data_IF_874699378097
#
_entry.id   IF_874699378097
#
_cell.length_a   1.000
_cell.length_b   1.000
_cell.length_c   1.000
_cell.angle_alpha   90.00
_cell.angle_beta   90.00
_cell.angle_gamma   90.00
#
_symmetry.space_group_name_H-M   'P 1'
#
loop_
_entity.id
_entity.type
_entity.pdbx_description
1 polymer ?
#
# COMPACT_ATOMS: atom_id res chain seq x y z
N UNK A 1 0.63 -8.81 -41.77
CA UNK A 1 1.81 -9.72 -41.49
C UNK A 1 2.34 -8.76 -39.60
N UNK A 2 2.27 -9.27 -38.80
CA UNK A 2 2.72 -8.75 -38.44
C UNK A 2 4.63 -8.86 -37.67
N UNK A 3 5.05 -7.63 -37.63
CA UNK A 3 6.64 -7.37 -38.02
C UNK A 3 7.04 -8.52 -36.85
N UNK A 4 8.29 -9.28 -37.18
CA UNK A 4 8.37 -10.26 -36.40
C UNK A 4 9.53 -9.95 -34.99
N UNK A 5 10.00 -8.34 -35.66
CA UNK A 5 10.83 -7.80 -34.83
C UNK A 5 10.08 -6.87 -33.30
N UNK A 6 8.97 -6.30 -33.98
CA UNK A 6 7.95 -5.66 -33.03
C UNK A 6 7.33 -6.85 -32.01
N UNK A 7 7.16 -8.10 -32.57
CA UNK A 7 6.57 -9.08 -31.75
C UNK A 7 7.60 -9.72 -30.63
N UNK A 8 8.78 -10.19 -31.16
CA UNK A 8 9.78 -10.34 -30.04
C UNK A 8 9.90 -9.30 -28.97
N UNK A 9 10.08 -7.98 -29.50
CA UNK A 9 10.37 -6.89 -28.21
C UNK A 9 8.73 -6.77 -27.07
N UNK A 10 7.48 -6.87 -27.93
CA UNK A 10 6.70 -7.22 -27.23
C UNK A 10 6.60 -8.39 -26.17
N UNK A 11 6.70 -9.53 -26.58
CA UNK A 11 7.24 -11.02 -25.72
C UNK A 11 8.38 -10.61 -24.61
N UNK A 12 9.22 -9.99 -24.97
CA UNK A 12 10.44 -9.63 -24.17
C UNK A 12 10.06 -8.55 -22.72
N UNK A 13 8.87 -7.64 -23.53
CA UNK A 13 8.16 -7.04 -22.45
C UNK A 13 7.46 -7.74 -21.10
N UNK A 14 6.49 -8.48 -22.18
CA UNK A 14 5.60 -9.19 -21.01
C UNK A 14 6.29 -10.40 -20.06
N UNK A 15 7.76 -10.80 -20.92
CA UNK A 15 8.02 -11.68 -19.88
C UNK A 15 8.77 -11.48 -18.64
N UNK A 16 8.94 -9.72 -18.63
CA UNK A 16 9.89 -8.72 -17.82
C UNK A 16 8.83 -8.51 -17.09
N UNK A 17 7.63 -8.04 -17.77
CA UNK A 17 6.39 -8.18 -16.35
C UNK A 17 5.70 -9.44 -16.04
N UNK A 18 6.09 -10.44 -16.34
CA UNK A 18 6.00 -11.75 -16.02
C UNK A 18 7.03 -11.90 -14.60
N UNK A 19 7.95 -11.59 -15.15
CA UNK A 19 9.32 -11.88 -13.64
C UNK A 19 9.19 -10.74 -12.68
N UNK A 20 8.31 -9.64 -12.35
CA UNK A 20 8.06 -8.69 -11.82
C UNK A 20 7.09 -8.71 -11.13
N UNK A 21 5.93 -9.59 -11.47
CA UNK A 21 4.87 -9.98 -10.61
C UNK A 21 4.97 -11.00 -10.18
N UNK A 22 5.74 -12.13 -10.71
CA UNK A 22 6.44 -13.06 -9.60
C UNK A 22 7.23 -12.61 -8.81
N UNK A 23 8.53 -11.78 -8.93
CA UNK A 23 9.18 -11.32 -7.74
C UNK A 23 8.21 -10.56 -7.03
N UNK A 24 7.71 -9.82 -6.99
CA UNK A 24 6.82 -9.14 -6.54
C UNK A 24 5.70 -9.27 -4.91
N UNK A 25 5.76 -9.11 -3.78
CA UNK A 25 5.36 -9.65 -2.77
C UNK A 25 3.43 -8.80 -3.07
N UNK A 26 3.28 -7.53 -3.40
CA UNK A 26 2.37 -6.76 -3.81
C UNK A 26 1.99 -6.00 -4.74
N UNK A 27 1.18 -6.13 -5.24
CA UNK A 27 1.12 -4.57 -6.47
C UNK A 27 -0.50 -3.81 -6.43
N UNK A 28 -0.51 -2.62 -6.87
CA UNK A 28 -1.56 -1.47 -7.11
C UNK A 28 -1.63 -1.43 -8.65
N UNK A 29 -2.84 -1.23 -9.22
CA UNK A 29 -3.36 -1.11 -10.30
C UNK A 29 -3.81 0.35 -10.62
N UNK A 30 -3.37 1.58 -11.10
CA UNK A 30 -3.56 2.96 -10.79
C UNK A 30 -4.21 3.62 -11.94
N UNK A 31 -4.95 4.18 -12.31
CA UNK A 31 -5.25 5.78 -13.00
C UNK A 31 -4.65 6.73 -12.53
N UNK A 32 -4.00 7.10 -13.84
CA UNK A 32 -3.04 8.72 -13.58
C UNK A 32 -3.98 9.53 -14.43
N UNK A 33 -5.49 9.60 -14.77
CA UNK A 33 -5.58 10.25 -15.61
C UNK A 33 -6.18 11.45 -14.74
N UNK A 34 -4.99 12.82 -15.82
CA UNK A 34 -5.26 13.98 -15.09
C UNK A 34 -4.32 14.64 -13.88
N UNK A 35 -3.63 13.81 -13.44
CA UNK A 35 -2.12 14.32 -12.57
C UNK A 35 -1.22 15.38 -13.69
N UNK A 36 -0.43 16.39 -12.83
CA UNK A 36 0.28 17.46 -13.55
C UNK A 36 1.48 16.32 -13.68
N UNK A 37 2.76 17.27 -14.30
CA UNK A 37 4.04 16.61 -14.50
C UNK A 37 4.73 16.56 -13.10
N UNK A 38 4.33 17.42 -12.36
CA UNK A 38 4.52 17.92 -11.17
C UNK A 38 4.46 16.75 -10.33
N UNK A 39 3.33 16.76 -9.94
CA UNK A 39 2.71 15.54 -8.73
C UNK A 39 3.14 14.02 -9.59
N UNK A 40 3.56 14.02 -10.31
CA UNK A 40 4.01 12.47 -11.15
C UNK A 40 5.64 11.97 -10.69
N UNK A 41 6.25 13.70 -10.77
CA UNK A 41 7.65 13.10 -10.48
C UNK A 41 7.71 13.15 -9.01
N UNK A 42 7.20 13.88 -8.30
CA UNK A 42 6.84 13.64 -6.62
C UNK A 42 6.34 12.25 -6.06
N UNK A 43 5.21 11.85 -6.98
CA UNK A 43 5.08 10.23 -6.75
C UNK A 43 6.12 9.35 -7.17
N UNK A 44 6.72 9.56 -8.36
CA UNK A 44 7.88 8.44 -8.84
C UNK A 44 9.28 8.85 -7.41
N UNK A 45 9.30 9.90 -6.94
CA UNK A 45 10.25 10.18 -5.82
C UNK A 45 9.68 9.42 -4.52
N UNK A 46 8.42 9.41 -4.24
CA UNK A 46 7.94 8.76 -2.86
C UNK A 46 7.69 7.19 -3.43
N UNK A 47 7.81 6.86 -4.30
CA UNK A 47 7.27 5.42 -4.79
C UNK A 47 9.11 5.15 -4.34
N UNK A 48 10.32 5.75 -5.44
CA UNK A 48 11.57 5.30 -5.38
C UNK A 48 11.78 4.72 -3.66
N UNK A 49 11.79 5.92 -3.34
CA UNK A 49 11.91 5.82 -1.80
C UNK A 49 11.67 4.68 -0.80
N UNK A 50 10.44 4.29 -1.18
CA UNK A 50 10.09 2.98 -0.35
C UNK A 50 9.91 1.44 -0.86
N UNK A 51 11.15 1.64 -2.16
CA UNK A 51 11.59 0.73 -3.32
C UNK A 51 10.47 0.13 -3.84
N UNK A 52 9.66 1.18 -4.65
CA UNK A 52 8.61 0.55 -5.17
C UNK A 52 8.58 0.80 -6.57
N UNK A 53 8.58 -0.29 -7.47
CA UNK A 53 8.89 -0.26 -8.92
C UNK A 53 7.58 0.67 -9.28
N UNK A 54 7.17 1.68 -10.06
CA UNK A 54 6.33 2.11 -10.73
C UNK A 54 6.44 2.43 -12.11
N UNK A 55 6.12 1.73 -13.23
CA UNK A 55 5.86 2.06 -14.45
C UNK A 55 4.25 2.26 -15.23
N UNK A 56 4.34 3.26 -16.36
CA UNK A 56 3.24 2.66 -16.98
C UNK A 56 3.25 1.73 -17.77
N UNK A 57 2.28 0.64 -18.17
CA UNK A 57 1.99 0.05 -18.84
C UNK A 57 0.95 -0.30 -19.74
N UNK A 58 0.98 -0.77 -21.01
CA UNK A 58 -0.11 -1.17 -21.86
C UNK A 58 -0.86 -2.11 -21.59
N UNK A 59 -2.46 -1.81 -21.12
CA UNK A 59 -3.84 -2.85 -20.80
C UNK A 59 -3.40 -3.93 -21.46
N UNK A 60 -2.90 -4.04 -22.76
CA UNK A 60 -2.66 -5.56 -23.17
C UNK A 60 -1.62 -6.70 -22.60
N UNK A 61 -0.67 -5.76 -22.70
CA UNK A 61 0.17 -6.57 -22.00
C UNK A 61 0.39 -6.91 -20.52
N UNK A 62 -0.30 -6.06 -19.94
CA UNK A 62 -0.13 -6.07 -18.56
C UNK A 62 -1.36 -7.30 -18.26
N UNK A 63 -2.66 -7.64 -19.05
CA UNK A 63 -3.43 -8.63 -19.19
C UNK A 63 -2.67 -10.06 -19.38
N UNK A 64 -1.83 -10.20 -20.83
CA UNK A 64 -1.21 -11.19 -20.48
C UNK A 64 -0.50 -11.66 -19.80
N UNK A 65 0.17 -10.82 -18.98
CA UNK A 65 1.03 -10.96 -17.77
C UNK A 65 0.47 -11.59 -16.72
N UNK A 66 -0.97 -10.77 -16.13
CA UNK A 66 -1.79 -11.49 -15.21
C UNK A 66 -2.06 -12.73 -15.23
N UNK A 67 -2.63 -13.15 -16.62
CA UNK A 67 -3.23 -14.23 -17.08
C UNK A 67 -1.83 -15.28 -16.93
N UNK A 68 -0.60 -15.11 -17.09
CA UNK A 68 0.34 -15.91 -16.48
C UNK A 68 0.43 -16.16 -15.25
N UNK A 69 0.25 -14.96 -14.58
CA UNK A 69 0.58 -14.94 -12.83
C UNK A 69 -0.80 -15.81 -12.23
N UNK A 70 -1.77 -15.66 -12.91
CA UNK A 70 -3.02 -16.53 -12.43
C UNK A 70 -4.10 -15.34 -12.23
N UNK A 71 -4.11 -14.18 -11.98
CA UNK A 71 -4.57 -12.74 -11.78
C UNK A 71 -6.11 -12.54 -12.75
N UNK A 72 -6.80 -13.59 -13.41
CA UNK A 72 -7.39 -13.35 -14.29
C UNK A 72 -8.54 -11.99 -14.03
N UNK A 73 -8.59 -12.17 -12.84
CA UNK A 73 -9.95 -11.61 -11.58
C UNK A 73 -9.93 -9.86 -12.01
N UNK A 74 -8.41 -9.43 -12.46
CA UNK A 74 -7.91 -8.27 -12.40
C UNK A 74 -8.40 -7.34 -13.72
N UNK A 75 -8.86 -8.51 -14.79
CA UNK A 75 -8.39 -8.14 -16.05
C UNK A 75 -10.18 -7.12 -16.19
N UNK A 76 -11.00 -6.67 -15.66
CA UNK A 76 -12.26 -6.15 -15.76
C UNK A 76 -12.00 -4.68 -15.25
N UNK A 77 -10.69 -4.80 -14.52
CA UNK A 77 -10.43 -3.37 -14.40
C UNK A 77 -9.35 -2.50 -15.19
N UNK A 78 -9.20 -3.75 -15.89
CA UNK A 78 -7.76 -3.02 -16.97
C UNK A 78 -8.71 -2.09 -18.05
N UNK A 79 -9.45 -0.67 -17.86
CA UNK A 79 -9.79 0.08 -18.83
C UNK A 79 -9.40 1.46 -18.69
N UNK A 80 -8.98 1.94 -19.45
CA UNK A 80 -8.44 3.22 -19.68
C UNK A 80 -7.35 3.61 -19.58
N UNK A 81 -6.90 4.30 -18.69
CA UNK A 81 -5.30 4.49 -18.64
C UNK A 81 -5.04 4.09 -17.11
N UNK A 82 -3.70 3.12 -17.26
CA UNK A 82 -3.18 2.28 -15.92
C UNK A 82 -1.65 2.39 -16.36
N UNK A 83 -1.21 2.46 -14.53
CA UNK A 83 -0.05 2.49 -14.22
C UNK A 83 0.13 1.30 -13.44
N UNK A 84 1.43 0.96 -13.10
CA UNK A 84 1.57 -0.56 -12.22
C UNK A 84 2.41 -0.30 -10.99
N UNK A 85 2.22 -0.45 -9.85
CA UNK A 85 3.05 0.10 -8.71
C UNK A 85 3.35 -1.50 -8.19
N UNK A 86 4.44 -1.81 -8.47
CA UNK A 86 4.94 -3.22 -7.52
C UNK A 86 6.15 -3.15 -6.34
N UNK A 87 5.64 -3.88 -5.09
CA UNK A 87 6.89 -3.57 -3.93
C UNK A 87 7.02 -5.43 -4.29
N UNK A 88 8.91 -6.06 -3.84
CA UNK A 88 9.15 -6.74 -3.43
C UNK A 88 9.34 -6.75 -1.85
N UNK A 89 9.51 -5.75 -1.37
CA UNK A 89 10.18 -5.31 0.10
C UNK A 89 8.84 -5.20 0.81
N UNK A 90 8.37 -4.24 0.88
CA UNK A 90 7.11 -3.96 2.51
C UNK A 90 5.76 -4.09 1.15
N UNK A 91 4.67 -4.81 1.29
CA UNK A 91 3.77 -5.16 0.73
C UNK A 91 2.78 -4.10 0.72
N UNK A 92 2.93 -3.01 1.60
CA UNK A 92 2.15 -2.45 2.06
C UNK A 92 2.34 -1.24 1.79
N UNK A 93 3.78 -0.96 1.44
CA UNK A 93 4.39 0.42 0.70
C UNK A 93 3.68 0.73 -0.39
N UNK A 94 3.33 0.07 -1.72
CA UNK A 94 2.61 1.13 -2.42
C UNK A 94 1.39 1.67 -2.64
N UNK A 95 0.51 0.44 -2.01
CA UNK A 95 -0.80 0.98 -1.40
C UNK A 95 -1.26 2.48 -0.50
N UNK A 96 -0.25 2.66 0.38
CA UNK A 96 0.28 3.54 1.43
C UNK A 96 0.28 4.67 0.81
N UNK A 97 1.35 4.61 0.00
CA UNK A 97 1.68 5.84 -0.86
C UNK A 97 1.15 6.46 -1.60
N UNK A 98 0.18 5.39 -2.97
CA UNK A 98 -0.96 5.67 -3.56
C UNK A 98 -1.90 6.56 -3.14
N UNK A 99 -2.54 5.51 -2.16
CA UNK A 99 -3.67 6.37 -1.45
C UNK A 99 -2.97 7.44 -0.52
N UNK A 100 -2.65 7.72 0.17
CA UNK A 100 -1.81 9.28 0.33
C UNK A 100 -1.73 10.31 -0.97
N UNK A 101 -1.51 10.04 -1.79
CA UNK A 101 -1.28 10.54 -3.17
C UNK A 101 -2.89 11.25 -3.86
N UNK A 102 -3.62 9.67 -3.59
CA UNK A 102 -4.86 10.16 -3.92
C UNK A 102 -5.79 10.76 -3.31
N UNK A 103 -6.02 10.79 -1.87
CA UNK A 103 -6.36 11.92 -1.08
C UNK A 103 -5.74 12.93 -1.09
N UNK A 104 -4.51 13.44 -1.60
CA UNK A 104 -3.77 14.79 -1.88
C UNK A 104 -4.66 15.55 -3.12
N UNK A 105 -4.89 14.65 -4.28
CA UNK A 105 -4.96 15.04 -5.60
C UNK A 105 -6.48 14.90 -6.14
N UNK A 106 -7.32 14.42 -4.71
CA UNK A 106 -8.77 14.34 -5.21
C UNK A 106 -9.34 13.58 -6.00
N UNK A 107 -10.53 12.70 -5.72
CA UNK A 107 -11.52 12.01 -6.29
C UNK A 107 -11.42 12.53 -8.25
N UNK A 108 -11.31 11.83 -8.78
CA UNK A 108 -11.18 11.87 -10.25
C UNK A 108 -10.06 11.81 -11.31
N UNK A 109 -9.26 12.27 -10.15
CA UNK A 109 -7.30 12.59 -11.05
C UNK A 109 -6.73 11.43 -11.21
N UNK A 110 -6.88 10.42 -9.84
CA UNK A 110 -5.95 9.64 -9.14
C UNK A 110 -6.74 9.00 -8.61
N UNK A 111 -7.44 7.69 -9.21
CA UNK A 111 -8.53 6.43 -8.80
C UNK A 111 -7.26 5.22 -8.60
N UNK A 112 -7.76 4.19 -7.76
CA UNK A 112 -7.33 3.41 -7.34
C UNK A 112 -7.90 1.65 -8.10
N UNK A 113 -7.46 0.87 -9.16
CA UNK A 113 -8.44 0.51 -9.77
C UNK A 113 -8.49 -1.19 -9.35
N UNK A 114 -7.69 -1.40 -8.15
CA UNK A 114 -7.04 -3.25 -7.96
C UNK A 114 -5.70 -3.47 -7.32
N UNK A 115 -5.68 -4.15 -7.00
CA UNK A 115 -4.24 -4.88 -6.16
C UNK A 115 -4.44 -5.97 -5.99
N UNK A 116 -3.38 -6.54 -5.95
CA UNK A 116 -3.36 -7.87 -6.03
C UNK A 116 -2.18 -7.98 -4.22
N UNK A 117 -1.85 -8.77 -3.33
CA UNK A 117 -0.75 -9.31 -2.47
C UNK A 117 -0.99 -10.78 -2.43
N UNK A 118 0.36 -11.24 -2.18
CA UNK A 118 0.49 -12.41 -2.11
C UNK A 118 0.02 -13.72 -3.17
N UNK A 119 -0.72 -13.26 -4.48
CA UNK A 119 -0.85 -13.63 -5.28
C UNK A 119 -2.83 -13.56 -4.96
N UNK A 120 -2.69 -12.91 -4.56
CA UNK A 120 -4.43 -13.19 -4.08
C UNK A 120 -5.14 -11.32 -4.51
N UNK A 121 -5.66 -11.36 -5.42
CA UNK A 121 -6.44 -10.08 -5.92
C UNK A 121 -6.98 -9.47 -4.73
N UNK A 122 -7.05 -8.29 -4.12
CA UNK A 122 -7.71 -7.33 -3.37
C UNK A 122 -8.88 -6.69 -3.86
N UNK A 123 -9.93 -6.36 -2.93
CA UNK A 123 -11.04 -5.44 -3.41
C UNK A 123 -10.46 -3.74 -3.04
N UNK A 124 -11.33 -2.72 -3.46
CA UNK A 124 -11.14 -1.47 -3.47
C UNK A 124 -11.19 -1.06 -1.67
N UNK A 125 -12.12 -1.84 -0.83
CA UNK A 125 -12.24 -1.58 0.31
C UNK A 125 -10.81 -1.76 1.45
N UNK A 126 -10.26 -2.97 0.27
CA UNK A 126 -9.42 -4.10 1.37
C UNK A 126 -8.42 -3.26 1.08
N UNK A 127 -8.22 -2.54 -0.10
CA UNK A 127 -6.88 -1.56 -0.48
C UNK A 127 -6.52 -0.92 0.38
N UNK A 128 -8.14 0.11 0.52
CA UNK A 128 -7.82 1.26 1.28
C UNK A 128 -7.83 0.82 2.59
N UNK A 129 -7.77 0.09 3.22
CA UNK A 129 -7.74 -0.74 4.54
C UNK A 129 -6.47 -0.70 5.32
N UNK A 130 -5.66 -1.58 4.01
CA UNK A 130 -4.60 -1.84 3.91
C UNK A 130 -3.64 -0.47 4.10
N UNK A 131 -4.09 0.41 3.49
CA UNK A 131 -3.24 1.61 2.86
C UNK A 131 -3.50 3.09 4.23
N UNK A 132 -4.70 2.30 5.01
CA UNK A 132 -4.41 3.07 6.60
C UNK A 132 -3.01 2.66 7.23
N UNK A 133 -2.63 1.39 6.85
CA UNK A 133 -1.95 0.71 8.14
C UNK A 133 -0.28 1.34 8.21
N UNK A 134 -0.05 1.79 9.26
CA UNK A 134 1.72 2.45 9.20
C UNK A 134 2.57 1.34 8.89
N UNK A 135 3.70 1.80 8.44
CA UNK A 135 5.29 1.02 8.02
C UNK A 135 4.78 -0.28 8.69
N UNK A 136 5.02 -0.90 8.03
CA UNK A 136 6.08 -2.57 8.95
C UNK A 136 6.93 -2.45 9.99
N UNK A 137 7.47 -1.94 10.43
CA UNK A 137 8.50 -1.58 11.59
C UNK A 137 7.57 -0.51 12.95
N UNK A 138 6.68 -0.02 12.25
CA UNK A 138 5.81 0.54 13.33
C UNK A 138 4.80 -0.12 13.43
N UNK A 139 4.04 -1.38 12.53
CA UNK A 139 3.22 -2.07 13.53
C UNK A 139 3.63 -2.98 14.11
N UNK A 140 5.07 -3.61 14.39
CA UNK A 140 6.11 -3.84 14.76
C UNK A 140 5.96 -3.60 16.09
N UNK A 141 6.61 -2.31 16.22
CA UNK A 141 6.60 -1.49 17.77
C UNK A 141 5.79 -1.55 18.39
N UNK A 142 4.54 -1.30 17.31
CA UNK A 142 2.79 -1.30 18.42
C UNK A 142 2.75 -2.46 18.93
N UNK A 143 2.92 -3.76 18.49
CA UNK A 143 2.79 -5.11 18.53
C UNK A 143 3.40 -4.90 19.79
N UNK A 144 4.68 -5.09 20.47
CA UNK A 144 5.69 -5.26 21.02
C UNK A 144 5.17 -3.94 22.17
N UNK A 145 4.92 -2.91 22.05
CA UNK A 145 4.05 -1.84 22.91
C UNK A 145 2.91 -2.85 23.72
N UNK A 146 2.14 -3.45 22.66
CA UNK A 146 1.12 -3.47 23.56
C UNK A 146 1.19 -5.15 24.09
N UNK A 147 1.82 -6.24 23.96
CA UNK A 147 2.65 -7.03 24.86
C UNK A 147 3.64 -6.09 26.49
N UNK A 148 3.67 -5.13 26.29
CA UNK A 148 4.69 -4.62 27.05
C UNK A 148 3.80 -3.76 28.29
N UNK A 149 2.11 -3.33 27.71
CA UNK A 149 1.65 -2.30 27.96
C UNK A 149 1.13 -2.67 29.43
N UNK A 150 1.01 -4.05 29.71
CA UNK A 150 0.36 -4.57 31.31
C UNK A 150 1.01 -4.27 32.33
N UNK A 151 2.40 -4.27 31.81
CA UNK A 151 3.24 -3.84 32.74
C UNK A 151 4.13 -2.74 33.21
N UNK A 152 4.16 -1.63 31.98
CA UNK A 152 4.20 -0.71 32.04
C UNK A 152 3.08 0.47 32.74
N UNK A 153 1.61 0.17 32.32
CA UNK A 153 0.55 0.65 33.08
C UNK A 153 0.41 0.23 34.48
N UNK A 154 0.84 -1.22 35.34
CA UNK A 154 1.14 -1.31 36.57
C UNK A 154 1.91 -0.64 37.22
N UNK A 155 3.00 -0.36 36.44
CA UNK A 155 4.20 0.69 36.64
C UNK A 155 4.28 2.13 36.79
N UNK A 156 3.42 2.53 35.98
CA UNK A 156 2.74 3.94 36.22
C UNK A 156 1.92 3.98 37.38
N UNK A 157 1.00 2.71 37.51
CA UNK A 157 0.32 3.11 38.41
C UNK A 157 0.70 2.93 39.89
N UNK A 158 1.63 2.03 40.25
CA UNK A 158 2.41 2.16 41.48
C UNK A 158 3.13 3.41 41.35
N UNK A 159 3.84 4.40 40.29
CA UNK A 159 4.58 5.44 40.35
C UNK A 159 3.36 6.62 40.95
N UNK A 160 1.99 6.71 40.20
CA UNK A 160 1.10 7.61 40.83
C UNK A 160 0.94 7.03 42.20
N UNK A 161 0.84 5.62 42.70
CA UNK A 161 0.33 5.80 44.10
C UNK A 161 1.20 6.81 45.17
N UNK A 162 2.68 5.77 44.45
CA UNK A 162 3.37 6.75 45.57
C UNK A 162 3.88 8.09 45.65
N UNK A 163 3.54 8.96 44.41
CA UNK A 163 3.54 10.26 44.40
C UNK A 163 2.55 10.97 44.66
N UNK A 164 1.66 10.32 45.02
CA UNK A 164 0.18 10.81 45.62
C UNK A 164 0.02 10.59 47.05
N UNK A 165 0.81 9.69 47.60
CA UNK A 165 1.18 9.67 49.22
C UNK A 165 0.25 8.63 49.95
N UNK A 166 -0.11 7.25 48.78
CA UNK A 166 -1.04 6.25 49.43
C UNK A 166 -2.59 6.37 48.91
N UNK A 167 -3.22 7.49 48.78
CA UNK A 167 -4.56 7.92 48.33
C UNK A 167 -4.78 6.59 46.79
N UNK A 168 -5.46 5.39 47.03
CA UNK A 168 -5.98 4.65 46.05
C UNK A 168 -7.13 5.89 45.20
N UNK A 169 -6.11 6.46 43.70
CA UNK A 169 -7.15 6.72 42.90
C UNK A 169 -8.29 5.21 42.11
N UNK A 170 -8.81 5.07 42.89
CA UNK A 170 -9.47 3.79 42.14
C UNK A 170 -10.74 4.87 41.45
N UNK A 171 -9.89 5.40 40.06
CA UNK A 171 -11.08 5.92 38.74
C UNK A 171 -10.02 6.87 38.25
N UNK A 172 -9.44 6.05 37.04
CA UNK A 172 -9.19 6.29 35.91
C UNK A 172 -9.12 5.26 35.03
N UNK A 173 -9.24 4.13 35.27
CA UNK A 173 -9.09 3.27 33.91
C UNK A 173 -10.24 3.55 32.70
N UNK A 174 -10.17 4.36 31.69
CA UNK A 174 -10.67 4.17 31.02
C UNK A 174 -9.76 4.27 29.75
N UNK A 175 -10.41 2.91 28.99
CA UNK A 175 -9.60 2.83 27.78
C UNK A 175 -9.28 3.69 26.51
N UNK A 176 -8.03 4.18 26.88
CA UNK A 176 -7.39 5.65 25.60
C UNK A 176 -8.29 5.19 24.39
N UNK A 177 -9.46 5.40 23.99
CA UNK A 177 -9.96 5.29 22.50
C UNK A 177 -9.76 7.05 22.16
N UNK A 178 -9.34 6.91 21.23
CA UNK A 178 -9.12 8.11 20.35
C UNK A 178 -7.68 8.56 19.72
N UNK A 179 -7.42 8.40 18.98
CA UNK A 179 -6.26 8.67 18.07
C UNK A 179 -6.69 9.85 17.31
N UNK A 180 -6.11 11.28 17.78
CA UNK A 180 -7.00 12.41 17.19
C UNK A 180 -6.58 12.55 15.54
N UNK A 181 -7.39 12.51 14.89
CA UNK A 181 -7.63 12.86 13.36
C UNK A 181 -6.75 14.08 13.49
N UNK A 182 -5.51 13.92 12.70
CA UNK A 182 -5.07 15.61 12.72
C UNK A 182 -5.68 15.92 11.56
N UNK A 183 -5.89 16.95 11.50
CA UNK A 183 -6.49 18.05 10.14
C UNK A 183 -5.23 18.01 9.04
#
# INVERSE_FOLDING_TARGET
MPNAKVLSEKKAIVAALEEQLKGAASGVLVDYKGITVAEDTALRAELRQNDVQYGVVKNTLVRFALDSAGLKELDGVLNGTTSLATSSGDPIAPMRVVNKHAKKLGEGKFNIKGGFMDGKVLSLDEIMALAELPAKDVLQAQALGMMLAPITSLAIVLKAIAEQGGEPAAKEAAPAEEAPAAE
#
